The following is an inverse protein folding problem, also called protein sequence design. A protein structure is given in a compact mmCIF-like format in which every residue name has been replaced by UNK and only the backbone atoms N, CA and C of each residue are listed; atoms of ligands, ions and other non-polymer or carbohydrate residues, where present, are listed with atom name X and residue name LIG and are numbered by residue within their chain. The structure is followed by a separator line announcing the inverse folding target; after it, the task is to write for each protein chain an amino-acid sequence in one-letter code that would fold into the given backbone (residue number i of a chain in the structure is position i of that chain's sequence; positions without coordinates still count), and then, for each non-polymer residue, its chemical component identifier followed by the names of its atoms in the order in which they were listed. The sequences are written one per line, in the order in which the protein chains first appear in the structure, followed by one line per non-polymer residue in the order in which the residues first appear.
data_IF_199034678540
#
_entry.id   IF_199034678540
#
_cell.length_a   1.000
_cell.length_b   1.000
_cell.length_c   1.000
_cell.angle_alpha   90.00
_cell.angle_beta   90.00
_cell.angle_gamma   90.00
#
_symmetry.space_group_name_H-M   'P 1'
#
loop_
_entity.id
_entity.type
_entity.pdbx_description
1 polymer ?
#
# COMPACT_ATOMS: atom_id res chain seq x y z
N UNK A 1 20.63 -40.28 89.38
CA UNK A 1 19.93 -39.17 89.82
C UNK A 1 20.66 -38.07 89.36
N UNK A 2 20.10 -36.98 88.17
CA UNK A 2 19.96 -35.63 88.17
C UNK A 2 19.28 -35.27 86.76
N UNK A 3 18.38 -34.50 87.20
CA UNK A 3 16.96 -34.36 86.11
C UNK A 3 17.84 -33.51 84.35
N UNK A 4 16.58 -34.30 83.78
CA UNK A 4 16.95 -33.13 82.61
C UNK A 4 15.45 -32.33 81.99
N UNK A 5 16.21 -31.24 82.18
CA UNK A 5 15.65 -29.84 81.47
C UNK A 5 14.87 -30.15 80.38
N UNK A 6 13.82 -30.19 79.86
CA UNK A 6 12.86 -30.33 79.03
C UNK A 6 13.11 -28.93 78.60
N UNK A 7 13.67 -28.01 77.43
CA UNK A 7 13.53 -26.94 76.63
C UNK A 7 12.31 -27.13 75.26
N UNK A 8 11.06 -26.37 75.35
CA UNK A 8 10.35 -26.38 74.50
C UNK A 8 10.87 -25.27 73.21
N UNK A 9 11.06 -26.36 71.95
CA UNK A 9 11.58 -25.03 70.93
C UNK A 9 10.67 -25.04 70.01
N UNK A 10 9.95 -23.33 69.88
CA UNK A 10 8.99 -23.33 68.64
C UNK A 10 9.81 -23.38 67.05
N UNK A 11 9.19 -23.68 66.30
CA UNK A 11 9.53 -24.03 64.94
C UNK A 11 8.75 -22.78 64.27
N UNK A 12 9.36 -21.79 63.97
CA UNK A 12 8.88 -20.66 63.07
C UNK A 12 8.95 -21.45 61.57
N UNK A 13 8.41 -21.94 60.64
CA UNK A 13 8.20 -21.81 59.05
C UNK A 13 7.79 -20.60 58.71
N UNK A 14 8.96 -20.34 58.15
CA UNK A 14 8.59 -19.19 57.21
C UNK A 14 8.73 -19.33 56.03
N UNK A 15 7.50 -19.76 55.33
CA UNK A 15 6.89 -19.63 53.89
C UNK A 15 7.79 -18.87 53.13
N UNK A 16 9.04 -18.79 52.24
CA UNK A 16 9.50 -18.21 50.79
C UNK A 16 7.99 -18.71 50.06
N UNK A 17 7.43 -17.37 49.50
CA UNK A 17 6.51 -17.41 48.52
C UNK A 17 7.26 -16.50 47.32
N UNK A 18 7.84 -16.98 46.53
CA UNK A 18 9.04 -16.24 45.34
C UNK A 18 7.79 -15.38 44.80
N UNK A 19 7.45 -13.84 45.15
CA UNK A 19 6.87 -13.04 44.20
C UNK A 19 7.35 -12.91 42.69
N UNK A 20 7.21 -13.90 41.90
CA UNK A 20 6.66 -13.59 40.27
C UNK A 20 6.35 -12.41 40.48
N UNK A 21 7.02 -11.41 39.93
CA UNK A 21 6.66 -10.28 39.67
C UNK A 21 6.91 -10.43 38.12
N UNK A 22 5.55 -10.71 37.48
CA UNK A 22 4.74 -10.93 36.06
C UNK A 22 5.74 -9.80 35.07
N UNK A 23 6.44 -9.23 35.02
CA UNK A 23 6.85 -7.78 34.16
C UNK A 23 6.25 -8.50 32.82
N UNK A 24 4.89 -7.72 32.44
CA UNK A 24 4.28 -8.15 31.30
C UNK A 24 5.59 -7.09 30.09
N UNK A 25 6.36 -7.91 29.63
CA UNK A 25 7.21 -7.53 28.60
C UNK A 25 5.97 -7.14 27.46
N UNK A 26 5.24 -5.72 27.61
CA UNK A 26 4.64 -5.31 26.42
C UNK A 26 5.56 -4.97 25.58
N UNK A 27 5.68 -5.84 24.36
CA UNK A 27 7.24 -5.90 23.22
C UNK A 27 5.97 -4.84 22.69
N UNK A 28 6.78 -4.14 21.99
CA UNK A 28 6.28 -3.23 21.51
C UNK A 28 5.36 -3.00 19.89
N UNK A 29 4.56 -3.25 19.81
CA UNK A 29 3.79 -3.56 18.42
C UNK A 29 4.33 -2.37 17.55
N UNK A 30 4.96 -1.46 17.68
CA UNK A 30 5.56 -0.77 17.04
C UNK A 30 6.35 -0.81 17.27
N UNK A 31 7.63 -0.72 16.04
CA UNK A 31 8.35 -0.74 15.63
C UNK A 31 9.28 1.23 15.89
N UNK A 32 10.12 1.69 16.41
CA UNK A 32 10.79 2.68 16.95
C UNK A 32 11.97 2.83 16.15
N UNK A 33 12.03 3.53 14.93
CA UNK A 33 13.02 3.76 14.41
C UNK A 33 13.33 5.46 14.77
N UNK A 34 14.15 5.92 14.82
CA UNK A 34 15.23 6.62 14.90
C UNK A 34 16.05 7.31 13.55
N UNK A 35 15.95 8.31 13.72
CA UNK A 35 16.14 8.97 12.16
C UNK A 35 18.16 9.06 12.73
N UNK A 36 18.61 8.46 11.87
CA UNK A 36 19.85 8.53 11.66
C UNK A 36 20.59 9.46 10.77
N UNK A 37 19.98 10.21 9.70
CA UNK A 37 20.70 10.94 8.51
C UNK A 37 19.44 11.96 8.37
N UNK A 38 19.60 13.37 7.62
CA UNK A 38 18.16 13.88 7.15
C UNK A 38 18.91 14.53 5.97
N UNK A 39 18.69 14.31 4.91
CA UNK A 39 18.43 14.69 3.58
C UNK A 39 17.64 15.77 2.71
N UNK A 40 18.29 17.34 2.49
CA UNK A 40 16.92 17.85 2.02
C UNK A 40 17.30 17.80 0.31
N UNK A 41 16.45 17.43 -0.13
CA UNK A 41 16.40 17.15 -1.69
C UNK A 41 16.22 17.95 -2.73
N UNK A 42 15.12 18.78 -2.86
CA UNK A 42 14.49 19.86 -3.27
C UNK A 42 13.29 20.67 -2.64
N UNK A 43 12.78 21.82 -3.44
CA UNK A 43 11.90 22.42 -3.08
C UNK A 43 11.14 21.88 -4.20
N UNK A 44 9.40 21.36 -3.79
CA UNK A 44 8.42 20.60 -4.03
C UNK A 44 7.22 21.70 -4.52
N UNK A 45 6.20 21.15 -5.53
CA UNK A 45 5.66 21.68 -5.43
C UNK A 45 3.97 21.65 -4.18
N UNK A 46 3.38 22.15 -3.72
CA UNK A 46 2.62 21.82 -2.41
C UNK A 46 1.40 22.18 -2.82
N UNK A 47 0.64 22.61 -4.19
CA UNK A 47 -0.28 22.79 -4.58
C UNK A 47 -1.69 21.74 -4.28
N UNK A 48 -1.42 20.61 -4.69
CA UNK A 48 -2.22 19.25 -4.48
C UNK A 48 -1.13 18.24 -4.46
N UNK A 49 -1.63 17.34 -3.72
CA UNK A 49 -0.64 15.60 -2.97
C UNK A 49 -0.88 14.98 -4.63
N UNK A 50 0.38 14.74 -4.73
CA UNK A 50 0.77 13.78 -6.52
C UNK A 50 1.60 12.78 -5.54
N UNK A 51 1.78 11.72 -5.82
CA UNK A 51 2.44 10.52 -5.45
C UNK A 51 3.76 10.55 -6.26
N UNK A 52 4.62 11.08 -5.00
CA UNK A 52 6.24 10.78 -4.82
C UNK A 52 6.43 9.42 -5.72
N UNK A 53 7.65 8.56 -5.56
CA UNK A 53 8.44 7.66 -5.50
C UNK A 53 9.83 7.33 -4.53
N UNK A 54 10.01 6.53 -4.00
CA UNK A 54 11.66 5.64 -3.32
C UNK A 54 11.64 4.35 -3.81
N UNK A 55 12.99 4.33 -4.49
CA UNK A 55 13.43 3.20 -5.08
C UNK A 55 15.11 3.11 -4.36
N UNK A 56 15.48 2.19 -3.56
CA UNK A 56 16.74 2.08 -3.13
C UNK A 56 17.24 0.33 -4.32
N UNK A 57 18.18 0.38 -4.34
CA UNK A 57 18.93 -0.19 -5.41
C UNK A 57 20.37 -0.63 -5.60
N UNK A 58 20.99 -1.44 -4.19
CA UNK A 58 22.17 -1.31 -4.34
C UNK A 58 23.52 -1.54 -5.70
N UNK A 59 24.28 0.05 -5.79
CA UNK A 59 24.38 0.80 -4.57
C UNK A 59 24.09 2.05 -4.68
N UNK A 60 22.81 2.52 -5.39
CA UNK A 60 22.05 3.54 -5.43
C UNK A 60 20.77 3.49 -5.31
N UNK A 61 20.27 4.60 -4.22
CA UNK A 61 19.06 5.56 -4.41
C UNK A 61 18.41 6.31 -5.37
N UNK A 62 17.26 6.18 -5.48
CA UNK A 62 16.50 7.02 -6.37
C UNK A 62 15.50 7.88 -5.54
N UNK A 63 15.28 8.76 -6.10
CA UNK A 63 13.54 9.08 -5.76
C UNK A 63 13.09 9.99 -7.00
N UNK A 64 12.00 9.90 -7.39
CA UNK A 64 10.99 10.10 -8.53
C UNK A 64 9.82 11.35 -8.13
N UNK A 65 10.16 12.67 -8.26
CA UNK A 65 9.19 13.51 -7.93
C UNK A 65 9.02 14.73 -8.66
N UNK A 66 7.95 15.85 -8.40
CA UNK A 66 7.68 17.24 -9.26
C UNK A 66 8.41 18.44 -8.64
N UNK A 67 9.12 18.65 -9.08
CA UNK A 67 9.82 19.94 -8.58
C UNK A 67 9.32 20.92 -7.99
N UNK A 68 9.62 22.16 -7.54
CA UNK A 68 8.24 23.93 -7.18
C UNK A 68 8.07 24.25 -8.82
N UNK A 69 8.80 24.07 -9.82
CA UNK A 69 8.34 23.85 -10.53
C UNK A 69 7.16 23.22 -11.65
N UNK A 70 6.68 21.77 -10.99
CA UNK A 70 5.68 20.79 -11.69
C UNK A 70 6.65 19.94 -12.39
N UNK A 71 7.74 19.85 -12.59
CA UNK A 71 8.89 19.42 -13.61
C UNK A 71 8.99 18.21 -13.56
N UNK A 72 8.59 17.08 -14.22
CA UNK A 72 8.88 15.07 -13.21
C UNK A 72 11.18 15.38 -13.09
N UNK A 73 10.73 15.05 -12.03
CA UNK A 73 12.69 15.09 -11.86
C UNK A 73 13.15 13.06 -10.99
N UNK A 74 14.01 12.81 -11.77
CA UNK A 74 14.54 11.77 -11.26
C UNK A 74 16.01 12.49 -10.28
N UNK A 75 16.04 12.31 -8.91
CA UNK A 75 17.27 12.54 -8.29
C UNK A 75 17.80 11.24 -8.00
N UNK A 76 19.34 11.01 -7.85
CA UNK A 76 19.92 9.96 -7.61
C UNK A 76 21.05 10.49 -6.60
N UNK A 77 21.33 9.72 -5.60
CA UNK A 77 22.96 9.26 -4.38
C UNK A 77 23.08 7.72 -5.16
N UNK A 78 24.51 8.01 -4.17
CA UNK A 78 24.99 6.61 -4.13
C UNK A 78 25.06 6.33 -2.48
N UNK A 79 24.45 4.87 -2.44
CA UNK A 79 24.39 5.07 -0.41
C UNK A 79 25.73 5.13 0.53
N UNK A 80 25.74 5.83 1.39
CA UNK A 80 26.44 6.15 2.35
C UNK A 80 27.42 7.37 1.50
N UNK A 81 26.64 8.04 0.41
CA UNK A 81 26.94 9.35 0.38
C UNK A 81 26.44 10.17 0.57
N UNK A 82 26.05 11.48 0.28
CA UNK A 82 25.73 12.99 0.88
C UNK A 82 24.86 13.58 -0.45
N UNK A 83 25.32 13.33 -1.46
CA UNK A 83 25.49 14.23 -2.07
C UNK A 83 24.89 13.55 -3.62
N UNK A 84 23.31 14.51 -3.65
CA UNK A 84 22.42 14.35 -4.50
C UNK A 84 22.84 15.09 -5.67
N UNK A 85 22.92 14.15 -7.12
CA UNK A 85 22.71 14.84 -8.35
C UNK A 85 20.79 14.36 -8.95
N UNK A 86 20.37 15.33 -9.95
CA UNK A 86 18.74 15.64 -10.49
C UNK A 86 18.92 15.77 -11.33
N UNK A 87 18.12 15.21 -12.55
CA UNK A 87 17.42 15.01 -13.76
C UNK A 87 16.70 15.77 -13.97
N UNK A 88 15.59 16.45 -14.63
CA UNK A 88 14.63 17.44 -15.13
C UNK A 88 14.26 16.18 -16.70
N UNK A 89 13.29 15.44 -16.68
CA UNK A 89 12.74 14.81 -17.34
C UNK A 89 11.35 15.79 -18.20
N UNK A 90 11.59 15.83 -19.33
CA UNK A 90 10.13 16.27 -20.12
C UNK A 90 8.72 16.45 -19.86
N UNK A 91 8.33 16.23 -18.97
CA UNK A 91 7.03 16.24 -18.53
C UNK A 91 6.71 16.99 -17.27
N UNK A 92 5.44 17.33 -17.24
CA UNK A 92 4.93 18.66 -16.22
C UNK A 92 4.07 18.23 -15.85
N UNK A 93 3.23 18.42 -14.25
CA UNK A 93 2.54 17.51 -13.79
C UNK A 93 1.44 19.33 -13.38
N UNK A 94 0.09 18.95 -13.95
CA UNK A 94 -1.15 19.49 -13.70
C UNK A 94 -1.59 19.86 -12.21
N UNK A 95 -3.36 19.47 -12.13
CA UNK A 95 -3.98 19.65 -10.85
C UNK A 95 -4.52 18.50 -10.95
N UNK A 96 -3.61 16.99 -11.01
CA UNK A 96 -4.28 15.99 -10.60
C UNK A 96 -3.95 15.39 -9.85
N UNK A 97 -4.67 14.76 -8.98
CA UNK A 97 -4.08 13.81 -7.95
C UNK A 97 -2.76 12.34 -8.58
N UNK A 98 -3.90 11.79 -9.91
CA UNK A 98 -3.59 10.52 -10.40
C UNK A 98 -2.35 10.65 -10.77
N UNK A 99 -2.01 11.87 -10.99
CA UNK A 99 -0.61 12.03 -11.69
C UNK A 99 0.57 11.39 -10.92
N UNK A 100 0.64 10.43 -10.29
CA UNK A 100 1.60 9.87 -9.77
C UNK A 100 2.59 9.53 -10.19
N UNK A 101 3.86 9.15 -9.80
CA UNK A 101 5.17 8.61 -10.74
C UNK A 101 5.46 7.12 -9.64
N UNK A 102 5.92 6.34 -11.17
CA UNK A 102 6.36 4.91 -10.39
C UNK A 102 7.78 5.36 -11.18
N UNK A 103 8.75 4.25 -10.15
CA UNK A 103 10.19 4.30 -10.97
C UNK A 103 10.74 2.61 -9.99
N UNK A 104 11.42 1.91 -11.79
CA UNK A 104 11.97 0.63 -11.53
C UNK A 104 13.75 0.89 -12.08
N UNK A 105 14.18 -0.33 -11.58
CA UNK A 105 15.73 -0.45 -12.22
C UNK A 105 15.22 -2.19 -12.33
N UNK A 106 15.76 -2.58 -14.00
CA UNK A 106 16.06 -3.59 -14.20
C UNK A 106 16.61 -4.57 -14.10
N UNK A 107 17.32 -5.12 -14.64
CA UNK A 107 18.08 -6.56 -14.31
C UNK A 107 19.39 -5.82 -14.78
N UNK A 108 19.40 -5.14 -15.64
CA UNK A 108 20.52 -4.27 -16.48
C UNK A 108 21.09 -3.08 -15.76
N UNK A 109 20.40 -3.15 -14.74
CA UNK A 109 20.56 -1.34 -14.28
C UNK A 109 19.97 -0.24 -15.05
N UNK A 110 19.22 -0.54 -16.10
CA UNK A 110 18.64 0.62 -16.62
C UNK A 110 17.47 1.39 -15.47
N UNK A 111 17.01 2.53 -15.78
CA UNK A 111 16.21 2.57 -14.92
C UNK A 111 14.67 2.64 -16.15
N UNK A 112 14.06 2.94 -15.23
CA UNK A 112 12.46 2.86 -15.56
C UNK A 112 10.95 3.63 -15.21
N UNK A 113 10.50 4.64 -15.93
CA UNK A 113 10.29 5.59 -15.27
C UNK A 113 8.70 6.38 -15.91
N UNK A 114 7.56 6.30 -15.30
CA UNK A 114 6.81 6.58 -16.01
C UNK A 114 5.64 7.35 -14.90
N UNK A 115 4.43 8.04 -15.46
CA UNK A 115 4.00 8.83 -14.47
C UNK A 115 3.19 10.09 -14.85
N UNK A 116 2.60 10.91 -14.55
CA UNK A 116 1.71 11.90 -15.11
C UNK A 116 0.86 12.06 -15.91
N UNK A 117 -0.36 10.70 -16.13
CA UNK A 117 -0.74 10.43 -16.42
C UNK A 117 -2.55 9.85 -16.03
N UNK A 118 -3.42 10.69 -16.61
CA UNK A 118 -5.12 10.00 -16.01
C UNK A 118 -5.80 10.07 -17.18
N UNK A 119 -5.76 8.93 -17.93
CA UNK A 119 -6.54 9.05 -19.07
C UNK A 119 -5.90 9.33 -20.07
N UNK A 120 -4.57 9.42 -20.26
CA UNK A 120 -3.60 10.14 -21.18
C UNK A 120 -2.61 9.15 -21.86
N UNK A 121 -2.08 9.97 -23.12
CA UNK A 121 -1.03 8.94 -23.73
C UNK A 121 0.05 8.44 -22.82
N UNK A 122 0.71 6.91 -23.17
CA UNK A 122 1.91 6.81 -22.02
C UNK A 122 2.95 7.46 -22.28
N UNK A 123 3.61 7.80 -21.02
CA UNK A 123 4.65 9.16 -20.54
C UNK A 123 5.87 7.83 -19.80
N UNK A 124 6.22 6.77 -20.76
CA UNK A 124 7.29 5.94 -19.77
C UNK A 124 8.69 6.52 -20.96
N UNK A 125 9.66 6.70 -20.18
CA UNK A 125 11.13 6.63 -20.09
C UNK A 125 11.90 5.71 -19.95
N UNK A 126 13.01 5.42 -20.76
CA UNK A 126 14.18 4.38 -19.67
C UNK A 126 15.57 5.27 -19.83
N UNK A 127 16.70 4.77 -19.15
CA UNK A 127 17.60 5.62 -19.00
C UNK A 127 18.44 5.41 -20.22
N UNK A 128 19.36 6.57 -20.68
CA UNK A 128 20.11 5.41 -22.03
C UNK A 128 21.74 4.60 -21.30
N UNK A 129 21.81 4.76 -20.74
CA UNK A 129 22.76 3.84 -19.53
C UNK A 129 22.25 3.60 -18.17
N UNK A 130 22.83 2.08 -17.50
CA UNK A 130 22.58 1.60 -16.67
C UNK A 130 22.79 2.32 -15.22
N UNK A 131 22.39 2.43 -14.00
CA UNK A 131 22.48 3.52 -13.33
C UNK A 131 22.66 4.68 -13.43
N UNK A 132 22.45 5.28 -14.39
CA UNK A 132 22.45 6.70 -15.00
C UNK A 132 21.84 7.53 -15.08
N UNK A 133 21.72 8.40 -14.68
CA UNK A 133 20.33 9.32 -14.93
C UNK A 133 20.47 10.76 -15.72
N UNK A 134 21.54 10.92 -16.19
CA UNK A 134 21.89 12.11 -16.80
C UNK A 134 20.85 12.28 -18.04
N UNK A 135 20.53 10.47 -18.51
CA UNK A 135 19.79 11.25 -20.10
C UNK A 135 18.72 9.48 -19.93
N UNK A 136 17.53 10.18 -20.30
CA UNK A 136 16.61 9.37 -20.58
C UNK A 136 16.02 9.32 -21.90
N UNK A 137 15.58 8.52 -22.79
CA UNK A 137 14.62 8.57 -23.70
C UNK A 137 13.45 8.30 -23.52
N UNK A 138 12.11 9.03 -24.20
CA UNK A 138 11.16 9.00 -24.13
C UNK A 138 10.53 8.11 -25.36
N UNK A 139 9.72 6.95 -24.49
CA UNK A 139 9.34 6.15 -25.71
C UNK A 139 8.41 5.19 -25.59
N UNK A 140 7.03 4.70 -26.46
CA UNK A 140 6.04 3.70 -26.41
C UNK A 140 6.68 2.47 -25.80
N UNK A 141 6.25 1.52 -25.24
CA UNK A 141 6.51 0.18 -24.75
C UNK A 141 6.26 -0.63 -25.49
N UNK A 142 4.75 -0.69 -26.03
CA UNK A 142 4.58 -1.43 -27.29
C UNK A 142 3.92 -0.29 -28.46
N UNK A 143 3.46 0.53 -28.34
CA UNK A 143 2.93 1.63 -28.98
C UNK A 143 1.44 1.29 -29.37
N UNK A 144 0.73 0.64 -28.57
CA UNK A 144 -0.60 0.22 -28.97
C UNK A 144 -1.21 -0.45 -27.81
N UNK A 145 -2.57 0.05 -27.45
CA UNK A 145 -3.21 0.44 -26.09
C UNK A 145 -2.34 1.48 -25.01
N UNK A 146 -2.05 2.37 -25.36
CA UNK A 146 -0.97 3.37 -25.09
C UNK A 146 -1.52 4.84 -24.80
N UNK A 147 -3.01 4.58 -24.95
CA UNK A 147 -3.48 6.27 -25.73
C UNK A 147 -4.34 6.85 -24.12
N UNK A 148 -4.98 5.67 -23.02
CA UNK A 148 -6.03 6.42 -22.20
C UNK A 148 -5.45 6.04 -20.62
N UNK A 149 -3.67 5.89 -20.67
CA UNK A 149 -3.20 5.32 -19.40
C UNK A 149 -3.54 6.02 -18.11
N UNK A 150 -3.76 5.20 -17.11
CA UNK A 150 -3.82 5.51 -15.62
C UNK A 150 -2.92 4.25 -14.80
N UNK A 151 -2.42 4.80 -13.88
CA UNK A 151 -2.00 4.32 -12.73
C UNK A 151 -0.78 3.23 -13.14
N UNK A 152 0.23 3.90 -13.66
CA UNK A 152 1.16 2.88 -13.85
C UNK A 152 2.54 2.78 -12.77
N UNK A 153 2.25 1.66 -12.87
CA UNK A 153 3.44 0.04 -12.03
C UNK A 153 4.18 -0.73 -12.23
N UNK A 154 5.35 -0.14 -11.59
CA UNK A 154 6.46 -1.44 -11.92
C UNK A 154 6.35 -2.22 -10.93
N UNK A 155 6.74 -3.75 -11.12
CA UNK A 155 6.87 -4.32 -9.64
C UNK A 155 7.68 -5.75 -10.44
N UNK A 156 8.58 -6.08 -9.65
CA UNK A 156 9.38 -7.75 -10.18
C UNK A 156 9.22 -8.86 -9.54
N UNK A 157 9.30 -9.86 -10.09
CA UNK A 157 9.26 -11.34 -9.94
C UNK A 157 10.35 -11.57 -8.85
N UNK A 158 10.61 -12.39 -7.71
CA UNK A 158 11.60 -12.94 -6.59
C UNK A 158 13.10 -13.83 -7.72
N UNK A 159 12.72 -13.63 -9.23
CA UNK A 159 14.06 -13.48 -10.08
C UNK A 159 14.36 -12.34 -10.63
N UNK A 160 13.44 -11.20 -10.22
CA UNK A 160 14.10 -9.99 -10.54
C UNK A 160 13.26 -9.34 -12.30
N UNK A 161 12.38 -10.03 -12.69
CA UNK A 161 11.84 -10.16 -13.94
C UNK A 161 11.26 -8.75 -13.61
N UNK A 162 11.12 -7.53 -14.50
CA UNK A 162 10.13 -6.36 -14.43
C UNK A 162 8.62 -6.38 -15.11
N UNK A 163 7.91 -6.35 -14.59
CA UNK A 163 6.50 -6.19 -15.23
C UNK A 163 6.08 -4.87 -14.96
N UNK A 164 5.65 -4.46 -16.00
CA UNK A 164 4.56 -3.11 -15.74
C UNK A 164 3.07 -3.39 -15.86
N UNK A 165 2.48 -2.56 -15.44
CA UNK A 165 0.64 -2.74 -14.69
C UNK A 165 -0.03 -1.25 -15.20
N UNK A 166 -0.92 -0.85 -16.16
CA UNK A 166 -1.81 0.17 -16.35
C UNK A 166 -3.32 -0.48 -16.49
N UNK A 167 -3.84 1.05 -16.38
CA UNK A 167 -5.32 0.55 -17.19
C UNK A 167 -5.24 1.54 -17.85
N UNK A 168 -5.79 1.09 -19.09
CA UNK A 168 -6.37 1.92 -20.37
C UNK A 168 -7.81 2.28 -20.53
N UNK A 169 -7.90 3.50 -20.45
CA UNK A 169 -9.77 4.06 -20.05
C UNK A 169 -9.52 4.44 -18.99
N UNK A 170 -11.13 4.96 -18.97
CA UNK A 170 -11.81 5.43 -17.83
C UNK A 170 -12.38 4.95 -16.85
N UNK A 171 -12.35 5.08 -15.89
CA UNK A 171 -13.46 4.84 -14.68
C UNK A 171 -14.59 3.86 -15.66
N UNK A 172 -15.12 2.98 -15.09
CA UNK A 172 -16.62 2.40 -15.79
C UNK A 172 -16.26 1.55 -16.89
N UNK A 173 -15.23 1.76 -17.60
CA UNK A 173 -14.46 1.25 -19.04
C UNK A 173 -12.99 0.85 -19.06
N UNK A 174 -12.41 0.47 -17.69
CA UNK A 174 -10.63 -0.06 -17.64
C UNK A 174 -10.37 -1.07 -18.14
N UNK A 175 -9.41 -1.10 -18.85
CA UNK A 175 -9.10 -2.69 -19.38
C UNK A 175 -7.39 -2.44 -18.46
N UNK A 176 -7.69 -3.50 -17.28
CA UNK A 176 -5.90 -3.82 -16.82
C UNK A 176 -4.97 -4.95 -17.68
N UNK A 177 -4.41 -3.96 -18.56
CA UNK A 177 -3.08 -4.53 -19.17
C UNK A 177 -1.56 -4.69 -18.39
N UNK A 178 -0.93 -5.89 -18.86
CA UNK A 178 0.45 -6.18 -17.93
C UNK A 178 1.21 -6.57 -19.21
N UNK A 179 2.74 -5.79 -18.86
CA UNK A 179 3.67 -6.41 -20.13
C UNK A 179 5.11 -6.95 -18.98
N UNK A 180 5.82 -7.53 -19.73
CA UNK A 180 6.82 -7.89 -18.87
C UNK A 180 8.15 -7.39 -19.88
N UNK A 181 9.32 -6.71 -19.42
CA UNK A 181 10.33 -6.29 -19.90
C UNK A 181 11.27 -7.37 -20.17
N UNK A 182 12.19 -7.44 -21.18
CA UNK A 182 12.95 -8.14 -21.73
C UNK A 182 14.22 -7.09 -21.64
N UNK A 183 15.04 -7.42 -20.64
CA UNK A 183 16.33 -6.40 -20.35
C UNK A 183 17.63 -6.54 -20.84
N UNK A 184 17.65 -8.08 -21.75
CA UNK A 184 18.39 -8.47 -22.82
C UNK A 184 18.35 -7.88 -24.12
N UNK A 185 16.92 -8.28 -24.07
CA UNK A 185 16.40 -7.50 -25.69
C UNK A 185 16.04 -5.89 -26.06
N UNK A 186 15.81 -5.67 -24.48
CA UNK A 186 15.88 -4.19 -24.19
C UNK A 186 14.23 -3.33 -24.85
N UNK A 187 13.16 -4.80 -24.45
CA UNK A 187 11.85 -4.47 -25.21
C UNK A 187 10.84 -4.86 -24.09
N UNK A 188 9.45 -4.12 -24.36
CA UNK A 188 8.45 -4.63 -23.46
C UNK A 188 7.68 -5.80 -24.43
N UNK A 189 6.92 -7.02 -23.56
CA UNK A 189 6.22 -7.53 -24.92
C UNK A 189 4.72 -7.48 -23.91
N UNK A 190 3.66 -7.60 -24.20
CA UNK A 190 2.62 -8.05 -23.37
C UNK A 190 2.31 -9.32 -22.89
N UNK A 191 1.79 -9.36 -21.75
CA UNK A 191 1.67 -10.90 -20.63
C UNK A 191 0.64 -11.65 -21.82
N UNK A 192 -0.78 -10.68 -21.50
CA UNK A 192 -2.18 -11.21 -21.87
C UNK A 192 -2.25 -10.69 -22.84
N UNK A 193 -2.81 -11.49 -24.17
CA UNK A 193 -3.34 -10.56 -25.45
C UNK A 193 -4.47 -9.91 -25.61
N UNK A 194 -4.97 -9.56 -23.92
CA UNK A 194 -6.36 -9.28 -23.63
C UNK A 194 -6.26 -8.23 -22.12
N UNK A 195 -7.40 -7.93 -21.69
CA UNK A 195 -7.20 -7.45 -20.72
C UNK A 195 -7.45 -8.73 -19.22
N UNK A 196 -7.16 -8.06 -18.19
CA UNK A 196 -7.17 -9.15 -17.57
C UNK A 196 -8.67 -9.27 -16.74
N UNK A 197 -9.47 -8.48 -16.46
CA UNK A 197 -10.79 -8.47 -16.17
C UNK A 197 -11.32 -8.13 -17.60
N UNK A 198 -13.11 -8.67 -17.51
CA UNK A 198 -13.68 -8.60 -18.32
C UNK A 198 -15.17 -8.07 -17.41
N UNK A 199 -15.68 -6.99 -17.77
CA UNK A 199 -16.79 -6.50 -16.91
C UNK A 199 -17.90 -7.27 -17.68
N UNK A 200 -18.16 -7.63 -18.54
CA UNK A 200 -18.89 -8.03 -19.56
C UNK A 200 -20.22 -7.19 -20.22
N UNK A 201 -19.63 -5.80 -20.00
CA UNK A 201 -21.01 -5.06 -19.92
C UNK A 201 -21.11 -3.94 -18.98
N UNK A 202 -21.41 -5.12 -17.95
CA UNK A 202 -22.09 -4.97 -16.87
C UNK A 202 -21.28 -3.97 -15.65
N UNK A 203 -20.42 -4.11 -15.59
CA UNK A 203 -19.59 -3.81 -14.47
C UNK A 203 -17.87 -3.15 -14.74
N UNK A 204 -17.18 -3.07 -13.76
CA UNK A 204 -15.79 -2.50 -13.88
C UNK A 204 -15.06 -3.35 -12.88
N UNK A 205 -13.80 -3.98 -13.03
CA UNK A 205 -13.43 -4.44 -11.58
C UNK A 205 -11.87 -3.09 -11.22
N UNK A 206 -11.88 -3.00 -10.17
CA UNK A 206 -10.80 -1.90 -9.61
C UNK A 206 -9.65 -2.86 -8.66
N UNK A 207 -8.91 -3.09 -9.39
CA UNK A 207 -7.78 -4.12 -8.64
C UNK A 207 -6.95 -2.97 -7.79
N UNK A 208 -6.43 -3.84 -6.97
CA UNK A 208 -5.09 -3.36 -6.20
C UNK A 208 -3.92 -3.73 -7.13
N UNK A 209 -2.77 -3.26 -7.09
CA UNK A 209 -1.56 -3.54 -7.18
C UNK A 209 -1.56 -5.42 -6.51
N UNK A 210 -0.47 -6.29 -7.68
CA UNK A 210 -0.51 -7.67 -6.92
C UNK A 210 0.77 -7.16 -6.18
N UNK A 211 0.19 -8.56 -5.14
CA UNK A 211 1.34 -7.95 -3.74
C UNK A 211 2.25 -9.57 -4.01
N UNK A 212 3.00 -9.59 -4.19
CA UNK A 212 4.18 -10.63 -3.96
C UNK A 212 4.48 -11.30 -2.90
N UNK A 213 4.06 -12.54 -2.46
CA UNK A 213 3.67 -13.24 -1.82
C UNK A 213 5.21 -14.13 -1.11
N UNK A 214 5.27 -14.37 -0.11
CA UNK A 214 6.69 -15.20 0.10
C UNK A 214 6.44 -17.06 -0.25
N UNK A 215 5.00 -17.26 -0.70
CA UNK A 215 5.06 -18.33 -1.34
C UNK A 215 5.58 -18.28 -3.15
N UNK A 216 5.88 -17.11 -3.30
CA UNK A 216 6.51 -16.96 -4.62
C UNK A 216 4.88 -16.76 -5.51
N UNK A 217 4.02 -16.18 -5.05
CA UNK A 217 2.50 -15.76 -5.86
C UNK A 217 2.32 -14.37 -5.79
N UNK A 218 2.26 -13.99 -6.73
CA UNK A 218 1.76 -12.37 -7.11
C UNK A 218 -0.49 -12.29 -6.15
N UNK A 219 0.00 -12.34 -5.63
CA UNK A 219 -1.87 -11.83 -5.04
C UNK A 219 -2.64 -10.68 -5.60
N UNK A 220 -3.85 -11.11 -6.16
CA UNK A 220 -4.43 -9.95 -6.51
C UNK A 220 -5.63 -9.73 -6.02
N UNK A 221 -6.08 -8.37 -5.64
CA UNK A 221 -7.41 -8.30 -4.82
C UNK A 221 -8.42 -6.88 -5.53
N UNK A 222 -9.58 -7.51 -6.09
CA UNK A 222 -10.17 -6.48 -6.58
C UNK A 222 -11.97 -6.52 -5.59
N UNK A 223 -12.32 -5.22 -6.39
CA UNK A 223 -14.00 -4.81 -6.39
C UNK A 223 -14.47 -5.26 -7.83
N UNK A 224 -15.71 -4.94 -8.13
CA UNK A 224 -16.50 -4.61 -8.94
C UNK A 224 -17.31 -3.56 -8.79
N UNK A 225 -17.81 -2.79 -9.81
CA UNK A 225 -18.91 -1.89 -9.51
C UNK A 225 -19.37 -1.69 -11.09
N UNK A 226 -20.70 -1.54 -10.67
CA UNK A 226 -21.90 -1.53 -11.70
C UNK A 226 -22.08 -0.47 -12.39
N UNK A 227 -21.49 0.96 -12.04
CA UNK A 227 -21.71 2.17 -12.46
C UNK A 227 -20.92 2.82 -11.59
N UNK A 228 -20.85 4.08 -11.98
CA UNK A 228 -20.14 6.00 -11.29
C UNK A 228 -20.20 5.82 -10.61
N UNK A 229 -20.97 5.60 -9.66
CA UNK A 229 -21.81 6.23 -8.01
C UNK A 229 -20.56 4.62 -7.26
N UNK A 230 -20.01 5.13 -6.21
CA UNK A 230 -19.01 4.64 -5.66
C UNK A 230 -19.43 3.56 -4.99
N UNK A 231 -20.73 3.58 -4.42
CA UNK A 231 -21.35 3.17 -3.26
C UNK A 231 -22.13 1.47 -4.01
N UNK A 232 -22.02 1.20 -5.47
CA UNK A 232 -22.19 0.11 -6.39
C UNK A 232 -21.11 -1.11 -6.50
N UNK A 233 -19.78 -0.44 -5.67
CA UNK A 233 -18.77 -1.06 -5.60
C UNK A 233 -19.86 -2.99 -5.00
N UNK A 234 -18.96 -3.94 -5.08
CA UNK A 234 -19.59 -4.98 -5.06
C UNK A 234 -18.54 -6.25 -5.19
N UNK A 235 -19.23 -7.71 -4.36
CA UNK A 235 -18.17 -8.87 -4.55
C UNK A 235 -16.40 -8.23 -4.74
N UNK A 236 -16.13 -8.35 -3.08
CA UNK A 236 -14.54 -8.67 -3.08
C UNK A 236 -14.14 -9.92 -3.78
N UNK A 237 -13.33 -10.06 -4.57
CA UNK A 237 -12.23 -11.55 -5.03
C UNK A 237 -11.51 -10.92 -5.33
N UNK A 238 -10.13 -12.00 -5.63
CA UNK A 238 -9.14 -12.62 -5.06
C UNK A 238 -8.39 -13.65 -5.99
N UNK A 239 -7.49 -13.39 -6.95
CA UNK A 239 -6.90 -14.46 -7.54
C UNK A 239 -5.07 -14.75 -7.02
N UNK A 240 -4.40 -15.59 -7.28
CA UNK A 240 -3.24 -15.70 -7.49
C UNK A 240 -2.92 -16.11 -8.35
N UNK A 241 -0.90 -15.61 -8.84
CA UNK A 241 -0.35 -16.19 -10.18
C UNK A 241 0.90 -16.18 -10.02
N UNK A 242 2.18 -16.80 -10.73
CA UNK A 242 3.35 -17.47 -10.64
C UNK A 242 4.51 -16.10 -11.46
N UNK A 243 2.91 -16.06 -12.97
CA UNK A 243 3.56 -15.59 -14.19
C UNK A 243 2.99 -14.73 -15.10
N UNK A 244 2.01 -14.28 -14.10
CA UNK A 244 0.86 -13.33 -15.37
C UNK A 244 -0.27 -13.86 -16.23
N UNK A 245 -0.05 -15.16 -16.70
CA UNK A 245 -0.40 -15.84 -17.49
C UNK A 245 -1.56 -16.75 -16.84
N UNK A 246 -0.93 -17.28 -15.72
CA UNK A 246 -1.92 -18.61 -15.27
C UNK A 246 -2.19 -18.01 -14.16
N UNK A 247 -3.59 -17.91 -14.09
CA UNK A 247 -4.39 -17.28 -12.60
C UNK A 247 -5.24 -18.58 -11.61
N UNK A 248 -5.24 -19.02 -10.59
CA UNK A 248 -5.84 -19.54 -9.51
C UNK A 248 -6.74 -18.63 -8.71
N UNK A 249 -7.79 -19.19 -8.14
CA UNK A 249 -7.81 -19.31 -7.14
C UNK A 249 -7.58 -19.65 -5.56
N UNK A 250 -7.92 -19.08 -4.55
CA UNK A 250 -7.49 -19.63 -3.36
C UNK A 250 -7.43 -21.49 -3.09
N UNK A 251 -8.36 -22.05 -3.33
CA UNK A 251 -8.13 -23.04 -3.69
C UNK A 251 -7.71 -24.03 -4.84
N UNK A 252 -6.60 -23.35 -5.05
CA UNK A 252 -5.61 -23.75 -6.41
C UNK A 252 -6.53 -24.47 -8.07
N UNK A 253 -7.66 -24.03 -8.14
CA UNK A 253 -8.07 -24.15 -9.16
C UNK A 253 -8.14 -22.77 -10.34
N UNK A 254 -8.00 -23.45 -11.44
CA UNK A 254 -7.48 -22.50 -12.52
C UNK A 254 -8.66 -21.88 -13.28
N UNK A 255 -8.48 -20.83 -13.21
CA UNK A 255 -9.22 -19.39 -13.72
C UNK A 255 -8.97 -18.39 -15.04
N UNK A 256 -9.56 -19.04 -15.66
CA UNK A 256 -10.11 -18.12 -17.20
C UNK A 256 -9.50 -16.90 -17.45
N UNK A 257 -8.79 -16.63 -18.24
CA UNK A 257 -8.56 -15.32 -18.88
C UNK A 257 -9.78 -15.17 -20.08
N UNK A 258 -10.11 -13.73 -19.89
CA UNK A 258 -10.37 -12.85 -19.42
C UNK A 258 -10.90 -13.48 -17.72
N UNK A 259 -10.67 -12.81 -16.90
CA UNK A 259 -11.24 -13.05 -15.57
C UNK A 259 -12.77 -12.11 -15.59
N UNK A 260 -13.60 -12.65 -16.41
CA UNK A 260 -14.96 -12.38 -16.41
C UNK A 260 -15.83 -11.92 -15.14
N UNK A 261 -16.59 -10.85 -14.75
CA UNK A 261 -17.70 -10.55 -13.74
C UNK A 261 -18.46 -11.81 -13.23
N UNK A 262 -18.82 -12.77 -13.94
CA UNK A 262 -20.18 -14.04 -13.68
C UNK A 262 -18.65 -15.56 -12.98
N UNK A 263 -17.51 -14.65 -13.28
CA UNK A 263 -17.00 -15.65 -12.44
C UNK A 263 -16.88 -15.91 -10.85
N UNK A 264 -17.93 -16.96 -10.02
CA UNK A 264 -18.00 -17.15 -8.87
C UNK A 264 -16.81 -17.74 -7.89
N UNK A 265 -15.74 -18.32 -8.48
CA UNK A 265 -14.62 -18.81 -8.53
C UNK A 265 -13.88 -18.28 -7.39
N UNK A 266 -13.52 -16.65 -7.91
CA UNK A 266 -12.60 -15.84 -7.31
C UNK A 266 -13.63 -14.96 -5.83
N UNK A 267 -14.36 -15.17 -5.94
CA UNK A 267 -15.05 -13.86 -4.62
C UNK A 267 -15.06 -14.50 -3.29
N UNK A 268 -14.12 -13.42 -2.62
CA UNK A 268 -13.74 -14.16 -1.55
C UNK A 268 -15.23 -13.58 -0.29
N UNK A 269 -15.63 -12.33 -0.51
CA UNK A 269 -16.82 -12.17 0.30
C UNK A 269 -18.33 -11.70 -0.64
N UNK A 270 -19.57 -11.98 -1.03
CA UNK A 270 -20.50 -11.54 -1.67
C UNK A 270 -21.00 -10.54 -1.22
N UNK A 271 -19.89 -8.93 -0.97
CA UNK A 271 -20.80 -7.87 -0.95
C UNK A 271 -21.92 -7.71 -1.83
N UNK A 272 -22.97 -7.15 -1.83
CA UNK A 272 -24.09 -6.60 -2.69
C UNK A 272 -23.77 -4.95 -2.84
N UNK A 273 -24.29 -4.57 -3.92
CA UNK A 273 -24.01 -2.84 -4.09
C UNK A 273 -25.30 -2.21 -3.00
N UNK A 274 -24.11 -0.92 -2.85
CA UNK A 274 -25.25 -0.41 -1.66
C UNK A 274 -24.82 -0.95 -0.09
N UNK A 275 -23.79 -1.69 0.01
CA UNK A 275 -23.13 -1.96 1.21
C UNK A 275 -22.21 -1.59 1.94
N UNK A 276 -21.57 -0.56 1.62
CA UNK A 276 -20.48 0.14 2.05
C UNK A 276 -19.64 -0.24 1.46
N UNK A 277 -19.05 -1.14 0.45
CA UNK A 277 -17.43 -1.32 0.10
C UNK A 277 -17.22 -0.33 -0.76
N UNK A 278 -15.98 -0.24 -0.38
CA UNK A 278 -14.64 0.46 -1.19
C UNK A 278 -13.31 0.89 -2.44
N UNK A 279 -13.51 1.01 -2.91
CA UNK A 279 -12.53 0.44 -3.96
C UNK A 279 -11.14 0.64 -3.36
N UNK A 280 -10.97 2.00 -2.76
CA UNK A 280 -10.30 2.52 -2.23
C UNK A 280 -9.39 1.92 -0.79
N UNK A 281 -10.36 1.59 -0.09
CA UNK A 281 -10.21 1.00 1.77
C UNK A 281 -10.49 -0.59 1.35
N UNK A 282 -9.52 -1.26 0.60
CA UNK A 282 -9.25 -2.54 0.66
C UNK A 282 -7.52 -2.98 0.60
N UNK A 283 -7.78 -3.68 1.43
CA UNK A 283 -5.72 -4.23 1.82
C UNK A 283 -5.49 -6.03 1.74
N UNK A 284 -4.27 -5.97 1.11
CA UNK A 284 -4.12 -7.99 1.32
C UNK A 284 -2.74 -7.33 1.94
N UNK A 285 -2.73 -8.68 3.18
CA UNK A 285 -1.56 -8.81 3.42
C UNK A 285 -1.57 -10.45 3.62
N UNK A 286 -0.44 -10.88 4.68
CA UNK A 286 0.00 -12.39 5.21
C UNK A 286 -0.31 -12.36 6.49
N UNK A 287 -0.93 -13.22 7.43
CA UNK A 287 -0.70 -14.14 8.60
C UNK A 287 0.74 -14.68 8.49
N UNK A 288 1.09 -15.12 10.02
CA UNK A 288 2.30 -15.67 10.83
C UNK A 288 2.49 -16.88 9.94
N UNK A 289 1.79 -17.37 8.91
CA UNK A 289 1.62 -18.36 8.22
C UNK A 289 2.04 -18.83 6.87
N UNK A 290 2.17 -17.31 6.82
CA UNK A 290 1.87 -16.44 5.19
C UNK A 290 0.54 -16.95 4.58
N UNK A 291 -0.72 -16.85 4.96
CA UNK A 291 -2.06 -17.30 4.87
C UNK A 291 -2.41 -15.75 4.39
N UNK A 292 -2.95 -16.22 2.91
CA UNK A 292 -3.70 -14.54 2.73
C UNK A 292 -4.56 -14.27 3.89
N UNK A 293 -4.71 -12.58 4.19
CA UNK A 293 -5.64 -12.02 4.69
C UNK A 293 -5.74 -10.82 3.95
N UNK A 294 -7.57 -10.36 3.62
CA UNK A 294 -8.18 -9.80 3.26
C UNK A 294 -8.92 -8.81 3.80
N UNK A 295 -8.29 -7.21 4.19
CA UNK A 295 -8.94 -6.73 4.72
C UNK A 295 -9.85 -5.06 3.60
N UNK A 296 -10.63 -5.23 4.78
CA UNK A 296 -11.60 -4.22 3.49
C UNK A 296 -12.86 -3.55 4.86
N UNK A 297 -13.33 -2.00 4.07
CA UNK A 297 -14.53 -1.56 4.62
C UNK A 297 -16.09 -2.34 3.89
N UNK A 298 -17.04 -2.25 5.22
CA UNK A 298 -18.51 -2.37 4.38
C UNK A 298 -19.27 -2.04 5.75
N UNK A 299 -20.74 -1.73 5.36
CA UNK A 299 -21.49 -1.22 6.27
C UNK A 299 -21.74 -2.87 7.39
N UNK A 300 -21.66 -2.55 8.21
CA UNK A 300 -22.66 -3.36 9.36
C UNK A 300 -24.24 -3.48 9.38
N UNK A 301 -24.53 -4.03 9.55
CA UNK A 301 -26.19 -4.37 10.08
C UNK A 301 -26.78 -3.39 10.32
N UNK A 302 -26.17 -2.10 11.09
CA UNK A 302 -26.98 -0.92 11.34
C UNK A 302 -26.77 0.25 10.18
N UNK A 303 -25.83 -0.02 9.20
CA UNK A 303 -25.47 1.02 8.28
C UNK A 303 -24.49 1.32 8.71
N UNK A 304 -23.51 1.25 9.94
CA UNK A 304 -22.70 1.39 10.50
C UNK A 304 -21.52 1.16 9.81
N UNK A 305 -20.71 2.30 9.12
CA UNK A 305 -18.84 1.57 8.41
C UNK A 305 -18.12 1.05 9.76
N UNK A 306 -17.72 -0.12 8.98
CA UNK A 306 -16.60 -0.97 9.72
C UNK A 306 -15.92 -1.67 9.05
N UNK A 307 -14.76 -1.95 9.67
CA UNK A 307 -13.38 -2.98 9.45
C UNK A 307 -13.87 -4.23 9.51
N UNK A 308 -13.45 -5.03 8.12
CA UNK A 308 -13.63 -6.30 8.27
C UNK A 308 -11.87 -6.96 7.69
N UNK A 309 -12.16 -8.05 8.08
CA UNK A 309 -10.90 -8.85 7.82
C UNK A 309 -11.49 -10.56 7.10
N UNK A 310 -10.70 -10.54 5.98
CA UNK A 310 -11.14 -12.24 5.50
C UNK A 310 -9.91 -12.93 5.26
N UNK A 311 -10.00 -14.43 6.11
CA UNK A 311 -9.23 -15.27 5.65
C UNK A 311 -9.99 -16.46 4.56
N UNK A 312 -9.07 -17.61 4.35
CA UNK A 312 -10.02 -18.63 3.62
C UNK A 312 -8.93 -19.97 4.71
N UNK A 313 -10.47 -20.81 5.15
CA UNK A 313 -10.29 -21.38 6.40
C UNK A 313 -11.16 -22.29 5.81
N UNK A 314 -11.12 -23.82 6.07
CA UNK A 314 -11.87 -25.10 6.08
C UNK A 314 -12.59 -24.74 4.78
N UNK A 315 -12.26 -25.02 3.35
CA UNK A 315 -12.44 -24.87 2.40
C UNK A 315 -13.68 -23.81 2.25
N UNK A 316 -13.57 -22.59 3.02
CA UNK A 316 -14.50 -21.68 2.72
C UNK A 316 -13.63 -20.19 3.30
N UNK A 317 -14.08 -19.01 2.69
CA UNK A 317 -13.72 -17.73 3.01
C UNK A 317 -14.74 -17.13 4.11
N UNK A 318 -13.83 -17.15 5.43
CA UNK A 318 -14.09 -16.30 6.34
C UNK A 318 -13.86 -15.07 6.76
N UNK A 319 -15.23 -14.28 7.10
CA UNK A 319 -15.34 -13.04 7.14
C UNK A 319 -15.68 -12.63 8.34
N UNK A 320 -14.29 -12.05 8.95
CA UNK A 320 -15.35 -11.48 10.83
C UNK A 320 -14.74 -9.77 10.33
N UNK A 321 -15.73 -9.04 11.44
CA UNK A 321 -15.73 -7.63 11.30
C UNK A 321 -14.77 -7.52 13.25
N UNK A 322 -13.94 -6.26 12.47
CA UNK A 322 -12.52 -5.87 13.21
C UNK A 322 -13.21 -4.80 13.98
N UNK A 323 -13.97 -3.82 13.54
CA UNK A 323 -13.88 -2.60 14.53
C UNK A 323 -15.76 -2.68 15.11
N UNK A 324 -15.69 -1.90 16.25
CA UNK A 324 -17.21 -1.35 16.49
C UNK A 324 -17.29 0.00 16.77
N UNK A 325 -17.33 0.85 15.56
CA UNK A 325 -17.69 2.10 15.62
C UNK A 325 -18.76 2.35 15.89
N UNK A 326 -19.36 3.17 16.99
CA UNK A 326 -21.20 3.46 16.78
C UNK A 326 -21.59 4.75 16.20
N UNK A 327 -21.23 5.42 15.49
CA UNK A 327 -21.95 5.83 15.21
C UNK A 327 -21.40 7.16 13.75
N UNK A 328 -21.00 6.15 12.71
CA UNK A 328 -19.55 6.82 11.58
C UNK A 328 -20.50 6.09 10.17
N UNK A 329 -21.11 6.44 9.21
CA UNK A 329 -21.31 6.13 7.78
C UNK A 329 -20.64 6.77 6.58
N UNK A 330 -19.90 6.68 5.76
CA UNK A 330 -18.87 6.65 5.06
C UNK A 330 -19.99 7.33 4.16
N UNK A 331 -20.28 8.51 3.33
CA UNK A 331 -20.99 8.75 2.01
C UNK A 331 -20.56 8.78 0.87
N UNK A 332 -20.64 7.26 0.73
CA UNK A 332 -20.10 6.94 -0.71
C UNK A 332 -20.73 6.87 -1.89
N UNK A 333 -22.13 7.68 -1.79
CA UNK A 333 -23.12 7.65 -2.14
C UNK A 333 -23.29 8.74 -3.85
N UNK A 334 -21.51 8.85 -3.81
CA UNK A 334 -21.14 9.97 -5.11
C UNK A 334 -20.40 9.30 -6.51
N UNK A 335 -20.03 10.12 -7.12
CA UNK A 335 -19.11 10.18 -8.10
C UNK A 335 -17.66 10.78 -8.35
N UNK A 336 -17.22 10.40 -8.93
CA UNK A 336 -15.80 11.03 -9.25
C UNK A 336 -14.45 10.22 -7.89
N UNK A 337 -13.71 11.43 -7.47
CA UNK A 337 -12.68 11.08 -6.47
C UNK A 337 -13.01 11.56 -5.47
N UNK A 338 -13.23 10.32 -4.10
CA UNK A 338 -13.72 10.64 -2.79
C UNK A 338 -12.52 10.96 -2.21
N UNK A 339 -12.97 11.59 -1.18
CA UNK A 339 -11.93 11.36 -0.18
C UNK A 339 -11.94 10.34 0.83
N UNK A 340 -10.66 9.93 1.04
CA UNK A 340 -10.58 8.59 1.75
C UNK A 340 -10.95 8.41 2.92
N UNK A 341 -11.94 8.20 3.83
CA UNK A 341 -12.74 8.58 4.75
C UNK A 341 -12.40 7.69 6.22
N UNK A 342 -12.19 6.37 5.60
CA UNK A 342 -11.21 5.25 6.30
C UNK A 342 -10.26 4.31 5.44
N UNK A 343 -9.35 3.81 5.68
CA UNK A 343 -8.22 3.24 4.90
C UNK A 343 -8.18 2.19 5.98
N UNK A 344 -7.31 1.08 5.61
CA UNK A 344 -6.93 0.02 5.92
C UNK A 344 -4.89 0.42 5.29
N UNK A 345 -4.11 0.44 6.48
CA UNK A 345 -2.67 1.05 5.36
C UNK A 345 -1.76 -0.55 5.51
N UNK A 346 -1.74 -1.17 6.19
CA UNK A 346 -1.47 -2.54 6.43
C UNK A 346 -1.78 -3.08 7.39
N UNK A 347 -1.56 -4.96 6.40
CA UNK A 347 -2.57 -6.09 7.37
C UNK A 347 -1.12 -6.81 7.70
N UNK A 348 -0.47 -7.29 8.68
CA UNK A 348 0.77 -7.94 8.85
C UNK A 348 0.22 -8.79 10.12
N UNK A 349 1.15 -10.22 10.24
CA UNK A 349 1.80 -10.93 11.15
C UNK A 349 2.50 -10.51 12.34
N UNK A 350 1.55 -10.31 13.21
CA UNK A 350 2.15 -9.81 14.11
C UNK A 350 3.20 -10.95 15.73
N UNK A 351 3.67 -10.58 16.86
CA UNK A 351 3.95 -11.87 17.42
C UNK A 351 2.93 -12.49 18.53
N UNK A 352 3.74 -13.66 19.16
CA UNK A 352 2.32 -14.36 19.88
C UNK A 352 1.01 -14.46 18.98
N UNK A 353 1.01 -15.10 17.90
CA UNK A 353 -0.35 -15.40 17.40
C UNK A 353 -1.52 -14.37 17.25
N UNK A 354 -1.03 -13.41 16.97
CA UNK A 354 -1.74 -11.71 16.43
C UNK A 354 -1.42 -11.61 14.91
N UNK A 355 -2.16 -10.75 14.83
CA UNK A 355 -2.83 -10.06 13.27
C UNK A 355 -2.69 -8.83 13.57
N UNK A 356 -1.66 -7.77 13.07
CA UNK A 356 -2.51 -6.55 13.10
C UNK A 356 -2.91 -5.67 11.87
N UNK A 357 -3.75 -5.36 12.11
CA UNK A 357 -4.58 -4.26 11.44
C UNK A 357 -4.05 -2.91 11.48
N UNK A 358 -3.99 -1.90 10.52
CA UNK A 358 -3.35 -0.04 10.25
C UNK A 358 -4.86 0.15 9.71
N UNK A 359 -5.36 1.33 10.76
CA UNK A 359 -6.31 2.08 9.75
C UNK A 359 -6.38 3.50 10.56
N UNK A 360 -6.90 4.45 9.08
CA UNK A 360 -7.32 5.57 9.54
C UNK A 360 -8.84 6.10 8.91
N UNK A 361 -9.50 6.52 10.00
CA UNK A 361 -10.79 6.68 10.05
C UNK A 361 -10.98 8.21 10.43
N UNK A 362 -11.70 9.15 9.47
CA UNK A 362 -11.83 10.70 9.58
C UNK A 362 -12.31 11.06 11.12
N UNK A 363 -13.23 10.47 11.56
CA UNK A 363 -14.00 10.52 13.38
C UNK A 363 -13.41 10.38 14.32
N UNK A 364 -12.89 9.29 13.60
CA UNK A 364 -12.13 7.86 15.26
C UNK A 364 -10.64 7.82 15.49
N UNK A 365 -9.53 9.08 14.78
CA UNK A 365 -8.70 8.84 14.16
C UNK A 365 -7.99 7.53 14.00
N UNK A 366 -6.62 7.36 13.94
CA UNK A 366 -5.73 6.59 13.42
C UNK A 366 -4.97 5.58 14.69
N UNK A 367 -4.87 4.40 13.89
CA UNK A 367 -4.59 3.36 15.21
C UNK A 367 -4.19 1.88 14.69
N UNK A 368 -3.96 0.87 15.23
CA UNK A 368 -4.04 -0.49 15.27
C UNK A 368 -4.80 -1.30 15.74
N UNK A 369 -5.52 -2.35 15.08
CA UNK A 369 -6.68 -3.18 15.59
C UNK A 369 -5.87 -5.09 15.49
N UNK A 370 -5.78 -4.95 17.12
CA UNK A 370 -4.83 -6.62 16.89
C UNK A 370 -6.34 -7.57 17.34
N UNK A 371 -5.56 -8.28 16.81
CA UNK A 371 -6.46 -9.66 16.04
C UNK A 371 -6.04 -10.79 16.73
N UNK A 372 -6.78 -12.04 17.04
CA UNK A 372 -6.36 -13.02 17.57
C UNK A 372 -6.33 -13.50 16.05
N UNK A 373 -5.00 -14.57 16.12
CA UNK A 373 -4.69 -14.95 14.71
C UNK A 373 -5.39 -16.51 14.48
N UNK A 374 -5.55 -17.49 15.46
CA UNK A 374 -6.72 -18.51 15.33
C UNK A 374 -8.00 -17.85 15.25
N UNK A 375 -8.60 -17.33 15.64
CA UNK A 375 -9.84 -16.75 15.90
C UNK A 375 -10.65 -15.58 14.89
N UNK A 376 -9.42 -14.89 14.28
CA UNK A 376 -9.83 -13.60 13.85
C UNK A 376 -10.81 -12.54 14.34
N UNK A 377 -10.58 -12.77 15.29
CA UNK A 377 -11.27 -12.02 16.57
C UNK A 377 -10.27 -10.80 17.40
N UNK A 378 -10.54 -9.66 17.22
CA UNK A 378 -10.84 -8.13 17.73
C UNK A 378 -10.72 -8.76 19.07
N UNK A 379 -9.09 -8.34 19.73
CA UNK A 379 -8.84 -8.27 21.55
C UNK A 379 -8.06 -7.30 21.45
N UNK A 380 -7.68 -6.52 20.57
CA UNK A 380 -7.55 -4.91 21.09
C UNK A 380 -7.61 -3.80 20.26
N UNK A 381 -8.19 -2.77 20.44
CA UNK A 381 -8.23 -1.53 19.67
C UNK A 381 -6.89 -0.38 20.53
N UNK A 382 -5.99 -0.46 19.55
CA UNK A 382 -4.98 0.85 20.17
C UNK A 382 -5.03 2.00 19.27
N UNK A 383 -6.13 2.67 19.70
CA UNK A 383 -6.19 3.70 18.70
C UNK A 383 -4.71 4.62 18.90
N UNK A 384 -4.57 5.32 18.37
CA UNK A 384 -3.38 6.43 18.35
C UNK A 384 -2.02 5.55 17.81
N UNK A 385 -1.79 4.20 18.13
CA UNK A 385 -1.31 3.33 17.54
C UNK A 385 -0.58 3.31 16.24
N UNK A 386 0.74 2.95 15.98
CA UNK A 386 1.52 2.52 14.37
C UNK A 386 2.12 1.88 14.69
N UNK A 387 2.45 1.29 13.44
CA UNK A 387 3.36 0.12 12.71
C UNK A 387 5.02 0.71 13.11
N UNK A 388 5.32 1.66 12.79
CA UNK A 388 6.45 2.28 12.42
C UNK A 388 6.07 3.84 13.24
N UNK A 389 6.68 4.06 14.34
CA UNK A 389 6.98 5.04 14.67
C UNK A 389 8.55 5.60 14.65
N UNK A 390 8.68 6.96 13.79
CA UNK A 390 10.04 7.54 13.36
C UNK A 390 9.74 8.68 14.84
N UNK A 391 10.72 7.97 15.71
CA UNK A 391 11.64 9.19 16.52
C UNK A 391 12.31 10.64 16.23
N UNK A 392 11.54 11.50 16.95
CA UNK A 392 12.04 12.86 16.77
C UNK A 392 11.21 13.10 15.41
N UNK A 393 10.32 12.61 15.24
CA UNK A 393 9.39 13.37 13.42
C UNK A 393 8.51 14.00 14.16
N UNK A 394 8.26 15.26 13.92
CA UNK A 394 6.78 15.73 14.18
C UNK A 394 5.48 15.78 12.91
N UNK A 395 4.67 14.91 13.69
CA UNK A 395 3.75 14.35 12.54
C UNK A 395 2.53 15.56 12.82
N UNK A 396 2.75 16.94 12.59
CA UNK A 396 1.89 17.81 12.48
C UNK A 396 2.52 18.84 11.09
N UNK A 397 1.31 18.56 10.21
CA UNK A 397 1.69 19.63 9.41
C UNK A 397 1.91 20.69 9.42
N UNK A 398 1.82 22.04 8.70
CA UNK A 398 1.76 23.40 8.36
C UNK A 398 0.58 23.52 8.60
N UNK A 399 -0.52 24.82 8.92
CA UNK A 399 -1.62 25.51 8.62
C UNK A 399 -1.89 24.76 7.00
N UNK A 400 -3.40 23.88 7.43
CA UNK A 400 -4.15 23.72 6.06
C UNK A 400 -3.57 22.42 4.87
N UNK A 401 -2.14 22.09 6.04
CA UNK A 401 -1.61 21.26 4.68
C UNK A 401 -1.85 19.32 5.29
N UNK A 402 -1.50 19.15 4.29
CA UNK A 402 -1.56 17.85 4.71
C UNK A 402 0.22 16.50 4.76
N UNK A 403 0.80 16.31 5.31
CA UNK A 403 1.96 15.28 4.93
C UNK A 403 1.64 14.26 4.22
N UNK A 404 2.84 13.97 3.15
CA UNK A 404 2.76 12.86 2.14
C UNK A 404 4.32 12.09 2.71
N UNK A 405 4.63 10.78 2.38
CA UNK A 405 5.14 9.91 2.72
C UNK A 405 5.43 9.11 2.43
N UNK A 406 6.72 8.29 1.76
CA UNK A 406 7.24 6.89 1.36
C UNK A 406 7.93 6.39 1.85
N UNK A 407 8.10 5.70 2.30
CA UNK A 407 9.10 4.11 2.83
C UNK A 407 9.82 4.02 1.67
N UNK A 408 10.97 3.01 1.87
CA UNK A 408 11.30 2.66 0.67
C UNK A 408 10.99 1.25 0.69
N UNK A 409 11.52 -0.09 -0.29
CA UNK A 409 11.18 -1.45 0.01
C UNK A 409 11.22 -2.06 1.80
N UNK A 410 12.51 -1.32 2.28
CA UNK A 410 12.76 -2.57 3.16
C UNK A 410 12.45 -1.33 4.55
N UNK A 411 11.62 -0.34 4.44
CA UNK A 411 11.53 0.47 5.67
C UNK A 411 12.70 1.45 5.92
N UNK A 412 14.35 1.27 5.72
CA UNK A 412 15.30 2.21 5.99
C UNK A 412 15.18 3.56 5.55
N UNK A 413 14.88 3.91 4.66
CA UNK A 413 13.95 5.07 4.16
C UNK A 413 12.93 6.02 4.19
N UNK A 414 12.55 7.59 4.30
CA UNK A 414 11.42 7.77 4.51
C UNK A 414 11.48 9.04 3.73
N UNK A 415 11.08 9.17 2.46
CA UNK A 415 10.85 10.25 1.84
C UNK A 415 9.72 10.96 2.80
N UNK A 416 9.63 12.35 2.91
CA UNK A 416 8.75 13.28 3.26
C UNK A 416 8.23 14.42 2.78
N UNK A 417 7.10 14.78 1.96
CA UNK A 417 7.28 16.31 1.48
C UNK A 417 5.37 16.73 2.17
N UNK A 418 5.35 18.20 2.05
CA UNK A 418 4.04 18.66 2.98
C UNK A 418 3.34 19.55 1.28
N UNK A 419 1.91 19.10 1.26
CA UNK A 419 0.79 19.44 0.25
C UNK A 419 -0.64 20.49 0.81
N UNK A 420 -1.22 20.51 0.13
CA UNK A 420 -2.41 21.35 0.64
C UNK A 420 -2.97 19.65 0.44
N UNK A 421 -4.14 19.30 0.91
CA UNK A 421 -4.97 18.02 0.74
C UNK A 421 -5.70 18.17 -0.56
N UNK A 422 -6.13 16.64 -1.15
CA UNK A 422 -6.91 16.88 -2.75
C UNK A 422 -7.74 18.19 -2.50
N UNK A 423 -8.28 18.36 -3.84
CA UNK A 423 -9.12 19.49 -4.43
C UNK A 423 -10.25 18.90 -5.56
N UNK A 424 -10.69 17.56 -5.18
CA UNK A 424 -11.46 16.77 -6.35
C UNK A 424 -10.86 16.80 -7.68
N UNK A 425 -9.43 17.10 -7.92
CA UNK A 425 -8.67 17.34 -9.02
C UNK A 425 -8.98 18.10 -9.84
N UNK A 426 -9.37 19.74 -9.04
CA UNK A 426 -9.49 20.91 -9.56
C UNK A 426 -8.35 21.55 -9.27
N UNK A 427 -8.15 22.27 -10.00
CA UNK A 427 -7.31 23.54 -9.40
C UNK A 427 -8.17 24.43 -8.29
N UNK A 428 -6.88 25.14 -7.38
CA UNK A 428 -7.36 25.76 -6.26
C UNK A 428 -6.65 27.41 -6.64
N UNK A 429 -7.56 28.30 -6.05
CA UNK A 429 -7.39 29.95 -6.60
C UNK A 429 -6.42 30.42 -6.05
N UNK A 430 -5.51 31.19 -6.37
CA UNK A 430 -4.53 31.42 -5.98
C UNK A 430 -4.90 32.27 -4.36
N UNK A 431 -4.12 32.43 -3.55
CA UNK A 431 -2.62 32.67 -3.45
C UNK A 431 -2.30 30.57 -3.85
N UNK A 432 -1.54 30.35 -3.63
CA UNK A 432 -0.76 29.19 -3.45
C UNK A 432 0.21 28.93 -2.27
N UNK A 433 0.53 28.09 -1.96
CA UNK A 433 1.12 27.88 -0.47
C UNK A 433 2.59 27.88 -1.03
N UNK A 434 3.56 28.41 -0.79
CA UNK A 434 4.96 28.13 -0.75
C UNK A 434 5.64 26.90 -1.12
N UNK A 435 6.55 26.82 -2.15
CA UNK A 435 7.42 25.29 -1.95
C UNK A 435 7.62 24.46 -1.15
N UNK A 436 6.88 23.61 -0.64
CA UNK A 436 7.64 22.84 0.14
C UNK A 436 9.36 22.05 0.60
N UNK A 437 9.76 21.29 1.59
CA UNK A 437 10.82 20.72 1.23
C UNK A 437 10.55 19.39 1.22
N UNK A 438 11.07 19.09 0.34
CA UNK A 438 11.31 17.55 -0.07
C UNK A 438 12.50 17.08 1.06
N UNK A 439 12.21 15.90 2.26
CA UNK A 439 13.20 15.65 2.79
C UNK A 439 13.39 14.21 2.29
N UNK A 440 14.33 13.81 2.57
CA UNK A 440 14.80 11.82 2.65
C UNK A 440 15.49 11.83 4.16
N UNK A 441 14.96 10.73 4.95
CA UNK A 441 15.52 10.21 6.06
C UNK A 441 16.10 8.93 6.12
N UNK A 442 17.33 9.36 6.61
CA UNK A 442 17.62 7.50 7.04
C UNK A 442 17.47 6.86 8.37
N UNK A 443 16.80 6.07 8.45
CA UNK A 443 16.29 5.42 9.87
C UNK A 443 16.88 3.81 10.34
N UNK A 444 16.81 4.05 11.59
CA UNK A 444 17.81 2.81 12.35
C UNK A 444 16.41 2.12 13.25
N UNK A 445 16.36 1.03 13.39
CA UNK A 445 15.62 0.75 14.63
C UNK A 445 16.31 0.33 15.85
N UNK A 446 17.66 0.62 15.75
CA UNK A 446 18.13 0.98 17.50
C UNK A 446 19.25 -0.54 17.20
#
# INVERSE_FOLDING_TARGET
MKSILVLASFLIVTLFVPSFRLIAQHDPVSTHLKVVEEFTIAKVWSGHPVGFDLLTSDPFQYIAFYDQHRNMCIARRKLGESDWTTTILPSKVGWDSHNGISIAVDRAGYLHVSGNMHVDTLVYFRSALPNNIQSFERMPMLGYDEYRVTYPQFFKNTEGELFFQYRDGSSGNGITYINQYDSEGKKWSRVLSQGLFDGEGETNAYPNNPVLGADGYFHYLWVWRLNPIANTNHNLSYVRTKDFRHFENIRGESISIPIRYRERKVIADPVGPWNGLMNSSKKLGFDSQGRVLLGYHKFDHRGISQLFICRYEDDRWIQQQISDWPDFTWEINARGSLGKAIDLEEIKAGERGHIYVSYTHEKYGSGLLKIDESSLTLTEDLTGARFITVDGLIDRPSQGMQINQRFDEKNRFLLRWETLPSNFDQPRKPPYPEPSILKLYELDPN
#
